data_IF_820371601600
#
_entry.id   IF_820371601600
#
_cell.length_a   1.000
_cell.length_b   1.000
_cell.length_c   1.000
_cell.angle_alpha   90.00
_cell.angle_beta   90.00
_cell.angle_gamma   90.00
#
_symmetry.space_group_name_H-M   'P 1'
#
loop_
_entity.id
_entity.type
_entity.pdbx_description
1 polymer ?
#
# COMPACT_ATOMS: atom_id res chain seq x y z
N UNK A 1 29.99 -17.83 0.12
CA UNK A 1 30.21 -16.05 -0.79
C UNK A 1 28.79 -16.53 -1.74
N UNK A 2 27.76 -15.41 -1.44
CA UNK A 2 26.50 -15.63 -2.66
C UNK A 2 26.67 -14.92 -3.44
N UNK A 3 26.59 -15.43 -4.58
CA UNK A 3 26.37 -14.93 -6.09
C UNK A 3 25.13 -13.52 -6.00
N UNK A 4 26.22 -12.38 -6.47
CA UNK A 4 25.16 -10.67 -6.13
C UNK A 4 24.36 -11.11 -7.40
N UNK A 5 22.83 -11.16 -7.13
CA UNK A 5 21.68 -11.01 -7.53
C UNK A 5 21.81 -10.50 -9.40
N UNK A 6 22.27 -9.32 -8.97
CA UNK A 6 22.79 -8.47 -10.49
C UNK A 6 23.78 -9.46 -11.51
N UNK A 7 24.84 -10.20 -10.59
CA UNK A 7 25.77 -11.29 -11.74
C UNK A 7 25.05 -12.33 -11.90
N UNK A 8 24.00 -12.61 -11.35
CA UNK A 8 23.20 -13.84 -11.94
C UNK A 8 22.42 -13.26 -12.97
N UNK A 9 21.39 -11.89 -12.68
CA UNK A 9 20.67 -11.88 -14.00
C UNK A 9 21.44 -11.64 -15.25
N UNK A 10 22.57 -10.81 -15.36
CA UNK A 10 23.73 -10.75 -16.41
C UNK A 10 24.31 -11.77 -17.02
N UNK A 11 24.11 -12.97 -16.44
CA UNK A 11 24.55 -14.05 -16.75
C UNK A 11 23.24 -14.67 -17.77
N UNK A 12 22.42 -14.63 -17.01
CA UNK A 12 20.87 -15.36 -17.74
C UNK A 12 20.18 -14.28 -18.56
N UNK A 13 21.12 -13.07 -19.52
CA UNK A 13 20.15 -12.09 -19.95
C UNK A 13 19.13 -11.58 -19.27
N UNK A 14 18.88 -11.40 -17.92
CA UNK A 14 17.55 -10.67 -17.48
C UNK A 14 18.02 -9.78 -16.73
N UNK A 15 16.42 -9.12 -16.78
CA UNK A 15 16.48 -7.90 -15.93
C UNK A 15 16.85 -7.79 -14.56
N UNK A 16 18.10 -6.63 -14.44
CA UNK A 16 17.99 -6.59 -12.54
C UNK A 16 17.46 -5.02 -12.52
N UNK A 17 16.66 -4.71 -11.50
CA UNK A 17 16.37 -3.20 -11.00
C UNK A 17 16.75 -3.55 -9.56
N UNK A 18 17.13 -2.16 -9.19
CA UNK A 18 17.27 -1.79 -7.88
C UNK A 18 15.97 -0.48 -7.59
N UNK A 19 15.31 -0.74 -6.50
CA UNK A 19 14.51 0.60 -6.12
C UNK A 19 15.06 1.13 -4.93
N UNK A 20 14.92 2.34 -4.69
CA UNK A 20 14.89 3.18 -3.55
C UNK A 20 13.93 2.79 -2.63
N UNK A 21 14.46 3.03 -1.24
CA UNK A 21 13.54 3.00 -0.33
C UNK A 21 12.28 3.64 -0.46
N UNK A 22 11.09 2.62 -0.34
CA UNK A 22 9.93 2.43 -0.39
C UNK A 22 9.23 2.34 1.15
N UNK A 23 8.16 3.00 1.12
CA UNK A 23 7.16 2.66 2.03
C UNK A 23 5.64 1.75 1.16
N UNK A 24 4.75 1.23 2.64
CA UNK A 24 4.06 0.31 1.62
C UNK A 24 2.98 0.92 1.03
N UNK A 25 2.99 2.37 0.85
CA UNK A 25 1.82 3.46 -0.19
C UNK A 25 2.62 4.12 -0.97
N UNK A 26 3.44 3.13 -1.14
CA UNK A 26 4.58 4.03 -2.16
C UNK A 26 4.36 3.64 -3.78
N UNK A 27 4.13 4.44 -4.41
CA UNK A 27 4.18 3.53 -6.21
C UNK A 27 5.20 3.31 -6.39
N UNK A 28 5.51 2.19 -7.53
CA UNK A 28 6.34 1.70 -8.46
C UNK A 28 5.89 1.60 -9.85
N UNK A 29 6.72 2.49 -10.62
CA UNK A 29 6.41 2.96 -11.94
C UNK A 29 6.17 1.77 -12.70
N UNK A 30 6.60 0.36 -12.84
CA UNK A 30 6.61 -0.98 -13.50
C UNK A 30 5.50 -1.39 -12.91
N UNK A 31 5.19 -1.27 -11.20
CA UNK A 31 4.52 -2.39 -10.77
C UNK A 31 2.93 -1.68 -10.50
N UNK A 32 1.42 -1.35 -11.48
CA UNK A 32 0.44 -1.18 -10.57
C UNK A 32 -0.33 -2.32 -9.63
N UNK A 33 -1.67 -1.71 -9.51
CA UNK A 33 -2.88 -2.53 -8.67
C UNK A 33 -1.99 -3.25 -7.72
N UNK A 34 -2.63 -4.63 -8.23
CA UNK A 34 -2.87 -5.97 -7.47
C UNK A 34 -1.21 -6.51 -7.60
N UNK A 35 -0.43 -5.97 -9.06
CA UNK A 35 1.38 -6.58 -8.85
C UNK A 35 1.53 -5.98 -7.69
N UNK A 36 1.45 -4.92 -7.51
CA UNK A 36 2.43 -3.37 -6.41
C UNK A 36 2.09 -4.04 -5.24
N UNK A 37 0.65 -4.71 -4.94
CA UNK A 37 0.39 -5.20 -3.61
C UNK A 37 0.99 -6.75 -3.54
N UNK A 38 1.20 -7.47 -4.05
CA UNK A 38 1.85 -8.85 -4.29
C UNK A 38 3.39 -8.77 -4.28
N UNK A 39 3.71 -7.26 -4.80
CA UNK A 39 5.40 -7.44 -4.65
C UNK A 39 5.77 -6.60 -3.02
N UNK A 40 4.70 -5.43 -3.02
CA UNK A 40 5.06 -5.26 -1.40
C UNK A 40 4.71 -6.14 -0.03
N UNK A 41 3.92 -6.99 -0.03
CA UNK A 41 3.88 -8.04 0.76
C UNK A 41 4.78 -8.99 0.87
N UNK A 42 4.99 -9.53 -0.26
CA UNK A 42 6.37 -10.07 -0.44
C UNK A 42 7.62 -9.48 0.06
N UNK A 43 7.97 -8.71 -0.82
CA UNK A 43 9.33 -7.83 -0.26
C UNK A 43 9.29 -7.53 1.20
N UNK A 44 8.35 -6.93 1.99
CA UNK A 44 8.11 -6.58 3.49
C UNK A 44 7.90 -7.97 4.90
N UNK A 45 7.19 -9.03 4.03
CA UNK A 45 7.78 -10.31 4.48
C UNK A 45 8.96 -10.61 4.89
N UNK A 46 10.26 -10.56 3.86
CA UNK A 46 11.64 -11.28 3.80
C UNK A 46 12.40 -10.62 4.96
N UNK A 47 13.19 -11.34 5.50
CA UNK A 47 13.82 -10.48 6.31
C UNK A 47 15.01 -9.88 5.91
N UNK A 48 15.89 -9.20 6.16
CA UNK A 48 16.96 -8.44 5.79
C UNK A 48 18.08 -9.61 4.94
N UNK A 49 18.44 -9.10 3.64
CA UNK A 49 19.26 -10.10 3.20
C UNK A 49 18.65 -11.64 2.38
N UNK A 50 17.69 -11.21 2.73
CA UNK A 50 16.56 -12.21 2.09
C UNK A 50 16.26 -12.46 0.88
N UNK A 51 15.60 -13.75 -0.18
CA UNK A 51 15.60 -13.50 -1.07
C UNK A 51 14.50 -13.95 -1.57
N UNK A 52 13.08 -14.07 -1.89
CA UNK A 52 12.09 -14.94 -2.13
C UNK A 52 11.95 -16.34 -3.54
N UNK A 53 10.92 -16.74 -2.83
CA UNK A 53 10.84 -17.34 -4.54
C UNK A 53 10.68 -16.84 -5.47
N UNK A 54 10.17 -17.13 -6.72
CA UNK A 54 9.68 -16.79 -7.91
C UNK A 54 8.34 -16.52 -7.53
N UNK A 55 7.72 -14.99 -7.48
CA UNK A 55 6.51 -14.26 -7.42
C UNK A 55 6.67 -13.79 -8.69
N UNK A 56 5.02 -14.39 -9.54
CA UNK A 56 3.85 -14.36 -10.32
C UNK A 56 2.89 -13.28 -10.73
N UNK A 57 3.56 -12.33 -11.20
CA UNK A 57 2.89 -10.86 -11.27
C UNK A 57 2.56 -10.76 -13.08
N UNK A 58 1.40 -9.69 -13.49
CA UNK A 58 1.61 -10.10 -14.53
C UNK A 58 2.14 -9.98 -15.64
N UNK A 59 3.31 -9.21 -15.70
CA UNK A 59 4.51 -9.41 -16.91
C UNK A 59 5.42 -9.98 -16.78
N UNK A 60 5.39 -11.36 -15.79
CA UNK A 60 5.91 -12.62 -15.49
C UNK A 60 6.55 -12.79 -14.34
N UNK A 61 7.54 -13.67 -13.83
CA UNK A 61 8.26 -14.02 -12.81
C UNK A 61 9.28 -13.26 -12.29
N UNK A 62 9.31 -12.88 -10.86
CA UNK A 62 10.07 -11.72 -10.50
C UNK A 62 10.88 -12.43 -8.87
N UNK A 63 11.87 -12.28 -8.89
CA UNK A 63 12.62 -12.58 -7.46
C UNK A 63 13.16 -10.82 -7.16
N UNK A 64 12.59 -10.98 -5.57
CA UNK A 64 13.01 -10.17 -4.47
C UNK A 64 13.73 -10.38 -4.25
N UNK A 65 14.47 -9.41 -4.17
CA UNK A 65 15.50 -9.00 -2.32
C UNK A 65 15.79 -8.22 -1.77
N UNK A 66 15.42 -8.49 -0.18
CA UNK A 66 15.44 -7.19 0.91
C UNK A 66 16.62 -7.30 0.94
N UNK A 67 17.45 -5.65 0.34
CA UNK A 67 18.63 -5.27 0.17
C UNK A 67 19.25 -4.47 1.85
N UNK A 68 17.87 -3.72 1.84
CA UNK A 68 17.97 -2.68 3.41
C UNK A 68 16.87 -2.25 3.56
N UNK A 69 16.69 -2.65 5.32
CA UNK A 69 15.15 -1.68 6.06
C UNK A 69 15.23 -1.22 7.29
N UNK A 70 15.21 0.21 6.98
CA UNK A 70 14.64 1.23 8.08
C UNK A 70 13.77 0.70 8.69
N UNK A 71 14.46 0.98 10.00
CA UNK A 71 13.43 0.87 10.75
C UNK A 71 13.66 2.29 12.33
N UNK A 72 13.98 3.05 11.63
CA UNK A 72 14.27 4.72 12.67
C UNK A 72 12.95 4.78 13.69
N UNK A 73 12.82 4.12 14.56
CA UNK A 73 12.37 4.26 15.76
C UNK A 73 12.21 5.76 16.66
N UNK A 74 12.97 6.48 16.22
CA UNK A 74 13.11 8.00 16.60
C UNK A 74 12.00 9.07 15.61
N UNK A 75 11.80 8.71 14.19
CA UNK A 75 10.74 8.84 13.55
C UNK A 75 9.05 8.82 13.95
N UNK A 76 9.48 7.39 13.93
CA UNK A 76 8.51 6.57 14.35
C UNK A 76 7.44 7.56 15.90
N UNK A 77 8.34 7.69 16.36
CA UNK A 77 7.76 8.08 18.16
C UNK A 77 7.09 9.76 17.67
N UNK A 78 8.20 10.43 16.86
CA UNK A 78 7.76 11.68 16.52
C UNK A 78 6.12 11.94 15.81
N UNK A 79 6.57 10.79 15.06
CA UNK A 79 5.25 10.94 13.82
C UNK A 79 3.79 9.95 14.50
N UNK A 80 3.79 9.00 15.69
CA UNK A 80 3.06 8.12 16.45
C UNK A 80 1.85 9.12 16.79
N UNK A 81 1.93 9.88 17.37
CA UNK A 81 0.86 10.94 18.15
C UNK A 81 0.29 11.15 16.48
N UNK A 82 0.48 12.69 15.75
CA UNK A 82 -0.36 12.57 14.87
C UNK A 82 -0.80 11.47 14.26
N UNK A 83 -0.04 10.85 13.46
CA UNK A 83 -0.60 9.19 13.43
C UNK A 83 -2.09 8.55 13.64
N UNK A 84 -1.88 8.89 15.32
CA UNK A 84 -3.05 8.16 16.20
C UNK A 84 -4.64 9.07 16.04
N UNK A 85 -3.73 10.46 16.22
CA UNK A 85 -5.48 11.73 16.12
C UNK A 85 -5.49 11.47 14.23
N UNK A 86 -5.00 11.38 13.59
CA UNK A 86 -5.81 11.26 11.73
C UNK A 86 -6.28 9.94 11.96
N UNK A 87 -5.83 8.87 12.33
CA UNK A 87 -5.98 7.52 11.99
C UNK A 87 -7.52 7.31 13.09
N UNK A 88 -8.12 8.18 14.47
CA UNK A 88 -9.08 7.96 15.24
C UNK A 88 -9.93 9.36 14.26
N UNK A 89 -9.78 10.16 13.70
CA UNK A 89 -10.38 11.17 13.24
C UNK A 89 -11.60 10.87 11.04
N UNK A 90 -10.41 10.11 11.44
CA UNK A 90 -10.80 9.07 9.92
C UNK A 90 -12.07 7.93 10.47
N UNK A 91 -11.74 6.98 11.33
CA UNK A 91 -12.41 6.23 11.84
C UNK A 91 -13.64 6.88 12.53
N UNK A 92 -13.59 7.93 13.19
CA UNK A 92 -14.90 8.45 13.12
C UNK A 92 -16.09 9.04 12.45
N UNK A 93 -15.14 9.59 11.62
CA UNK A 93 -16.01 9.16 9.82
C UNK A 93 -16.55 8.79 9.42
N UNK A 94 -16.11 7.65 9.20
CA UNK A 94 -16.12 6.39 9.23
C UNK A 94 -17.81 5.94 9.61
N UNK A 95 -17.21 5.99 10.79
CA UNK A 95 -19.03 5.37 11.16
C UNK A 95 -19.69 6.68 11.66
N UNK A 96 -20.02 7.80 11.35
CA UNK A 96 -20.58 8.69 11.54
C UNK A 96 -21.00 8.67 10.20
N UNK A 97 -20.53 8.54 9.08
CA UNK A 97 -21.00 8.15 8.08
C UNK A 97 -22.18 7.14 7.83
N UNK A 98 -21.82 5.71 8.37
CA UNK A 98 -22.64 4.85 8.18
C UNK A 98 -23.25 5.04 9.60
N UNK A 99 -23.88 5.79 10.57
CA UNK A 99 -25.10 5.95 11.03
C UNK A 99 -25.87 7.07 10.55
N UNK A 100 -25.60 7.77 10.03
CA UNK A 100 -26.17 8.62 9.27
C UNK A 100 -27.15 8.03 7.93
N UNK A 101 -26.14 6.94 7.23
CA UNK A 101 -27.09 6.28 6.03
C UNK A 101 -28.02 5.77 6.62
N UNK A 102 -27.82 4.66 7.87
CA UNK A 102 -28.60 3.94 7.94
C UNK A 102 -29.87 4.81 9.38
N UNK A 103 -29.74 5.84 8.89
CA UNK A 103 -31.03 6.65 9.90
C UNK A 103 -31.88 7.40 8.48
N UNK A 104 -30.84 7.70 7.58
CA UNK A 104 -31.77 7.93 6.53
C UNK A 104 -32.36 6.56 5.60
N UNK A 105 -32.12 5.47 5.54
CA UNK A 105 -32.74 4.37 5.01
C UNK A 105 -34.23 4.20 5.96
N UNK A 106 -34.19 4.50 7.10
CA UNK A 106 -35.03 3.82 8.36
C UNK A 106 -35.84 5.49 8.09
N UNK A 107 -36.06 6.36 7.78
CA UNK A 107 -36.50 7.76 7.77
C UNK A 107 -37.55 7.48 6.67
N UNK A 108 -38.67 8.76 7.30
CA UNK A 108 -39.49 8.64 6.02
C UNK A 108 -38.78 10.07 5.52
N UNK A 109 -38.32 10.43 4.60
CA UNK A 109 -37.94 11.24 4.00
C UNK A 109 -38.78 11.47 2.98
N UNK A 110 -39.52 13.04 2.82
CA UNK A 110 -40.57 13.65 1.90
C UNK A 110 -39.75 15.13 1.25
N UNK A 111 -39.00 14.72 -0.01
CA UNK A 111 -37.95 16.04 -0.60
C UNK A 111 -39.13 16.57 -1.59
N UNK A 112 -39.36 17.67 -0.68
CA UNK A 112 -40.43 18.84 -1.35
C UNK A 112 -39.31 20.02 -2.08
N UNK A 113 -38.28 19.83 -1.96
CA UNK A 113 -36.94 21.23 -3.13
C UNK A 113 -37.77 21.40 -4.19
N UNK A 114 -38.05 20.58 -4.96
CA UNK A 114 -38.93 21.11 -6.34
C UNK A 114 -40.10 21.92 -6.10
N UNK A 115 -40.42 21.86 -4.93
CA UNK A 115 -41.56 23.01 -5.08
C UNK A 115 -40.99 24.66 -4.66
N UNK A 116 -39.87 24.62 -4.73
CA UNK A 116 -39.06 26.14 -4.41
C UNK A 116 -37.96 26.57 -5.57
N UNK A 117 -37.16 25.16 -6.24
CA UNK A 117 -36.47 25.22 -6.85
C UNK A 117 -36.93 24.82 -8.31
N UNK A 118 -37.36 25.73 -9.31
CA UNK A 118 -37.38 25.54 -11.09
C UNK A 118 -36.11 25.64 -11.35
N UNK A 119 -35.86 24.55 -12.75
CA UNK A 119 -35.03 24.26 -13.15
C UNK A 119 -34.09 25.47 -14.31
#
# INVERSE_FOLDING_TARGET
EGKNLSSLAKKFGLEYKSLKYLKRGDWIEELGGTDREKFMETAFSLAKGGVSPPVWLSKGYYVIQLTERDLSLEEFTKEREKFTQDLTSQKRAEELNLWLQKIREKAKIEDNSSLFFSP
#
